data_IF_514299618125
#
_entry.id   IF_514299618125
#
_cell.length_a   1.000
_cell.length_b   1.000
_cell.length_c   1.000
_cell.angle_alpha   90.00
_cell.angle_beta   90.00
_cell.angle_gamma   90.00
#
_symmetry.space_group_name_H-M   'P 1'
#
loop_
_entity.id
_entity.type
_entity.pdbx_description
1 polymer ?
#
# COMPACT_ATOMS: atom_id res chain seq x y z
N UNK A 1 0.11 -19.97 -0.94
CA UNK A 1 1.46 -19.38 -0.74
C UNK A 1 2.47 -19.78 0.83
N UNK A 2 2.01 -20.49 1.08
CA UNK A 2 3.12 -21.17 1.96
C UNK A 2 4.54 -21.47 1.20
N UNK A 3 5.85 -21.38 1.65
CA UNK A 3 6.84 -21.69 0.70
C UNK A 3 7.52 -23.42 1.57
N UNK A 4 8.27 -23.62 1.29
CA UNK A 4 9.24 -24.62 1.68
C UNK A 4 9.26 -25.19 3.36
N UNK A 5 9.20 -23.81 4.03
CA UNK A 5 9.79 -23.63 5.62
C UNK A 5 8.17 -23.75 6.14
N UNK A 6 6.69 -23.83 5.58
CA UNK A 6 5.83 -24.09 6.04
C UNK A 6 4.94 -22.75 6.63
N UNK A 7 5.75 -21.17 5.93
CA UNK A 7 5.19 -19.98 6.46
C UNK A 7 5.17 -19.33 4.82
N UNK A 8 4.28 -18.28 4.93
CA UNK A 8 3.48 -17.32 4.27
C UNK A 8 5.17 -16.77 3.74
N UNK A 9 5.42 -17.22 2.31
CA UNK A 9 6.02 -16.75 1.25
C UNK A 9 6.77 -14.98 1.63
N UNK A 10 7.78 -14.13 1.70
CA UNK A 10 7.75 -13.16 1.65
C UNK A 10 7.51 -12.38 0.62
N UNK A 11 7.47 -12.68 -0.13
CA UNK A 11 6.74 -11.85 -1.73
C UNK A 11 4.95 -11.84 -2.09
N UNK A 12 4.64 -12.81 -1.33
CA UNK A 12 3.11 -12.54 -0.76
C UNK A 12 2.55 -11.66 0.24
N UNK A 13 3.54 -10.93 1.15
CA UNK A 13 3.27 -10.00 1.63
C UNK A 13 3.27 -8.60 1.08
N UNK A 14 4.40 -8.69 -0.23
CA UNK A 14 4.02 -7.18 -0.67
C UNK A 14 2.77 -7.50 -2.18
N UNK A 15 2.09 -8.38 -2.29
CA UNK A 15 1.20 -8.63 -2.48
C UNK A 15 0.14 -7.79 -1.64
N UNK A 16 -0.10 -8.69 -0.39
CA UNK A 16 -1.15 -8.01 0.30
C UNK A 16 -0.70 -6.64 0.60
N UNK A 17 0.11 -5.72 0.75
CA UNK A 17 0.65 -4.95 0.48
C UNK A 17 0.23 -3.97 -0.87
N UNK A 18 0.65 -4.14 -1.93
CA UNK A 18 -0.47 -3.86 -2.65
C UNK A 18 -1.71 -4.01 -3.16
N UNK A 19 -2.17 -4.76 -2.71
CA UNK A 19 -3.79 -4.88 -2.96
C UNK A 19 -4.89 -4.15 -2.17
N UNK A 20 -4.03 -3.39 -0.19
CA UNK A 20 -4.01 -2.77 0.67
C UNK A 20 -4.35 -1.14 -0.42
N UNK A 21 -3.10 -1.08 -0.80
CA UNK A 21 -2.76 0.31 -1.80
C UNK A 21 -3.96 0.47 -3.14
N UNK A 22 -4.14 -0.58 -4.00
CA UNK A 22 -5.61 -0.40 -4.86
C UNK A 22 -6.75 -0.19 -4.25
N UNK A 23 -7.16 -1.06 -3.07
CA UNK A 23 -8.08 -1.03 -2.63
C UNK A 23 -8.83 0.59 -1.92
N UNK A 24 -7.30 0.78 -1.20
CA UNK A 24 -7.37 2.46 -0.93
C UNK A 24 -7.08 3.20 -2.03
N UNK A 25 -7.21 3.82 -2.92
CA UNK A 25 -6.80 4.25 -4.54
C UNK A 25 -8.32 3.98 -5.10
N UNK A 26 -8.50 3.37 -5.18
CA UNK A 26 -9.99 2.78 -5.66
C UNK A 26 -11.04 3.53 -4.93
N UNK A 27 -10.90 3.41 -3.40
CA UNK A 27 -12.07 3.89 -2.56
C UNK A 27 -11.89 5.61 -2.34
N UNK A 28 -10.77 6.25 -2.93
CA UNK A 28 -10.09 7.60 -2.89
C UNK A 28 -10.89 8.04 -4.67
N UNK A 29 -11.01 7.19 -5.29
CA UNK A 29 -11.39 8.28 -7.02
C UNK A 29 -10.16 7.50 -7.25
N UNK A 30 -8.92 7.44 -6.77
CA UNK A 30 -7.84 7.42 -8.37
C UNK A 30 -7.92 6.03 -8.74
N UNK A 31 -8.53 6.44 -9.86
CA UNK A 31 -8.77 5.12 -11.29
C UNK A 31 -7.86 5.51 -11.75
N UNK A 32 -7.36 4.00 -12.06
CA UNK A 32 -5.97 3.92 -13.08
C UNK A 32 -6.46 3.68 -14.04
N UNK A 33 -6.59 4.99 -15.36
CA UNK A 33 -6.72 4.93 -16.39
C UNK A 33 -5.19 5.30 -17.19
N UNK A 34 -4.76 4.38 -18.05
CA UNK A 34 -3.35 4.34 -18.56
C UNK A 34 -2.82 5.78 -19.85
N UNK A 35 -4.07 6.07 -20.27
CA UNK A 35 -3.95 7.67 -20.68
C UNK A 35 -4.21 8.98 -19.88
N UNK A 36 -4.43 8.99 -18.06
CA UNK A 36 -4.24 9.83 -17.67
C UNK A 36 -3.04 10.26 -16.90
N UNK A 37 -2.88 11.06 -15.51
CA UNK A 37 -1.99 10.75 -14.35
C UNK A 37 -2.18 9.91 -13.40
N UNK A 38 -1.56 9.12 -12.43
CA UNK A 38 -1.78 8.59 -11.47
C UNK A 38 -0.57 8.04 -10.50
N UNK A 39 -0.73 6.94 -9.48
CA UNK A 39 0.57 6.80 -9.05
C UNK A 39 1.17 5.57 -9.49
N UNK A 40 2.61 5.84 -9.05
CA UNK A 40 3.61 4.92 -9.73
C UNK A 40 4.00 4.52 -8.15
N UNK A 41 4.76 3.39 -8.01
CA UNK A 41 5.72 2.89 -6.48
C UNK A 41 6.50 2.98 -7.56
N UNK A 42 7.61 3.78 -6.90
CA UNK A 42 9.05 3.96 -6.60
C UNK A 42 10.22 3.44 -5.75
N UNK A 43 9.29 3.01 -4.63
CA UNK A 43 10.21 2.00 -3.34
C UNK A 43 9.05 1.39 -2.87
N UNK A 44 9.53 0.01 -2.11
CA UNK A 44 8.36 -0.69 -1.53
C UNK A 44 9.68 -1.62 -0.46
N UNK A 45 9.04 -1.55 0.33
CA UNK A 45 9.62 -2.15 1.82
C UNK A 45 8.86 -2.64 2.68
N UNK A 46 9.32 -3.75 3.37
CA UNK A 46 8.41 -4.69 4.37
C UNK A 46 9.66 -5.52 5.23
N UNK A 47 9.55 -5.33 6.84
CA UNK A 47 9.79 -5.91 7.98
C UNK A 47 9.23 -7.16 8.27
N UNK A 48 9.79 -8.24 8.39
CA UNK A 48 8.87 -9.62 8.33
C UNK A 48 9.21 -9.91 9.93
N UNK A 49 8.17 -9.71 10.96
CA UNK A 49 8.62 -9.12 12.26
C UNK A 49 8.29 -10.94 12.65
N UNK A 50 6.87 -11.26 12.58
CA UNK A 50 6.80 -12.71 12.63
C UNK A 50 5.92 -13.63 11.27
N UNK A 51 6.12 -14.88 11.14
CA UNK A 51 5.93 -15.90 10.64
C UNK A 51 4.52 -15.73 10.67
N UNK A 52 3.98 -15.50 9.06
CA UNK A 52 2.19 -16.09 9.09
C UNK A 52 2.19 -17.07 8.19
N UNK A 53 1.11 -18.36 9.29
CA UNK A 53 1.00 -19.19 9.15
C UNK A 53 -0.76 -19.74 8.21
N UNK A 54 -1.23 -20.63 7.52
CA UNK A 54 -2.34 -21.29 6.80
C UNK A 54 -2.70 -22.58 8.29
N UNK A 55 -3.69 -22.42 8.44
CA UNK A 55 -4.81 -21.33 8.00
C UNK A 55 -5.06 -19.85 8.99
N UNK A 56 -5.57 -18.83 8.20
CA UNK A 56 -5.24 -17.01 8.97
C UNK A 56 -6.02 -16.22 8.15
N UNK A 57 -6.49 -15.42 8.32
CA UNK A 57 -6.72 -14.32 7.86
C UNK A 57 -5.77 -13.25 8.06
N UNK A 58 -5.54 -12.03 7.30
CA UNK A 58 -4.57 -11.28 7.48
C UNK A 58 -5.11 -9.67 7.54
N UNK A 59 -5.07 -9.06 8.10
CA UNK A 59 -5.46 -7.79 8.28
C UNK A 59 -5.00 -6.59 7.82
N UNK A 60 -4.31 -5.99 7.54
CA UNK A 60 -3.96 -5.16 6.83
C UNK A 60 -4.07 -3.53 6.92
N UNK A 61 -3.66 -2.64 7.60
CA UNK A 61 -4.44 -1.41 8.16
C UNK A 61 -2.90 -0.36 7.39
N UNK A 62 -3.85 0.33 6.19
CA UNK A 62 -2.86 0.66 5.75
C UNK A 62 -2.95 2.48 6.64
N UNK A 63 -1.93 3.51 6.06
CA UNK A 63 -1.68 4.34 6.43
C UNK A 63 -1.36 5.39 5.49
N UNK A 64 -1.64 6.81 5.45
CA UNK A 64 -1.01 7.36 4.03
C UNK A 64 -0.07 8.61 4.57
N UNK A 65 1.09 9.15 4.35
CA UNK A 65 1.90 10.10 4.76
C UNK A 65 1.35 11.37 3.89
N UNK A 66 1.96 12.52 4.47
CA UNK A 66 1.86 14.08 3.79
C UNK A 66 2.22 13.98 2.62
N UNK A 67 1.17 14.63 1.51
CA UNK A 67 2.00 14.70 0.48
C UNK A 67 2.80 15.31 0.27
N UNK A 68 4.11 15.48 -0.61
CA UNK A 68 4.36 16.45 -1.24
C UNK A 68 4.14 17.31 -2.64
N UNK A 69 5.03 17.70 -3.27
CA UNK A 69 4.43 18.49 -3.98
C UNK A 69 3.94 17.31 -5.34
N UNK A 70 4.51 16.07 -5.30
CA UNK A 70 4.14 15.04 -6.93
C UNK A 70 4.26 13.39 -5.98
N UNK A 71 4.49 13.07 -4.65
CA UNK A 71 4.45 11.89 -4.10
C UNK A 71 3.99 12.59 -2.71
N UNK A 72 4.20 10.80 -1.98
CA UNK A 72 3.76 10.52 -0.69
C UNK A 72 4.14 9.10 -0.06
N UNK A 73 4.24 9.20 0.74
CA UNK A 73 4.70 7.75 1.45
C UNK A 73 3.32 6.96 2.15
N UNK A 74 3.83 5.82 1.85
CA UNK A 74 2.42 4.66 2.38
C UNK A 74 2.92 3.64 3.65
N UNK A 75 2.24 3.39 4.43
CA UNK A 75 2.79 2.86 5.64
C UNK A 75 1.59 2.07 5.88
N UNK A 76 2.01 0.62 6.10
CA UNK A 76 1.16 -0.38 6.45
C UNK A 76 1.39 -1.41 7.78
N UNK A 77 0.70 -1.61 8.14
CA UNK A 77 0.53 -2.88 9.64
C UNK A 77 -0.35 -3.95 9.28
N UNK A 78 0.51 -5.11 9.04
CA UNK A 78 0.01 -6.67 8.91
C UNK A 78 -0.08 -7.24 10.39
N UNK A 79 -1.33 -7.80 11.08
CA UNK A 79 -2.14 -8.20 11.77
C UNK A 79 -3.06 -9.25 11.32
N UNK A 80 -3.31 -10.44 12.21
CA UNK A 80 -4.09 -11.90 11.97
C UNK A 80 -5.31 -10.91 12.89
N UNK A 81 -6.56 -11.39 12.07
CA UNK A 81 -8.00 -10.85 12.37
C UNK A 81 -7.84 -11.65 13.69
N UNK A 82 -7.54 -12.87 14.03
CA UNK A 82 -7.69 -13.34 15.34
C UNK A 82 -6.69 -13.05 16.58
N UNK A 83 -5.27 -12.48 15.99
CA UNK A 83 -4.54 -11.68 16.71
C UNK A 83 -4.49 -10.51 16.92
N UNK A 84 -5.28 -9.55 16.75
CA UNK A 84 -5.36 -7.96 16.01
C UNK A 84 -4.18 -7.11 16.82
N UNK A 85 -3.39 -7.17 18.00
CA UNK A 85 -2.75 -6.38 18.00
C UNK A 85 -1.13 -6.62 18.07
N UNK A 86 -1.28 -8.24 17.68
CA UNK A 86 0.14 -8.44 17.74
C UNK A 86 0.58 -8.02 15.89
N UNK A 87 1.81 -6.89 15.72
CA UNK A 87 2.58 -6.91 14.79
C UNK A 87 2.75 -8.24 14.00
N UNK A 88 2.74 -8.68 12.84
CA UNK A 88 3.44 -9.64 12.34
C UNK A 88 4.65 -9.49 11.16
N UNK A 89 4.09 -8.09 10.48
CA UNK A 89 4.67 -7.23 9.50
C UNK A 89 4.55 -5.68 9.48
N UNK A 90 5.78 -5.21 9.32
CA UNK A 90 5.01 -3.55 8.61
C UNK A 90 5.30 -3.20 7.83
N UNK A 91 5.27 -2.38 6.39
CA UNK A 91 5.51 -1.96 5.55
C UNK A 91 5.32 -1.00 4.65
N UNK A 92 5.70 -0.63 3.55
CA UNK A 92 5.43 0.57 3.21
C UNK A 92 5.78 0.59 1.25
N UNK A 93 5.78 2.40 0.59
CA UNK A 93 6.17 2.19 -0.63
C UNK A 93 6.18 3.73 -0.69
N UNK A 94 6.99 4.63 -1.32
CA UNK A 94 6.88 5.29 -1.95
C UNK A 94 6.48 5.54 -3.60
N UNK A 95 5.28 6.78 -3.09
CA UNK A 95 4.26 6.53 -4.02
C UNK A 95 4.52 8.12 -5.49
N UNK A 96 5.03 7.91 -5.94
CA UNK A 96 5.20 9.47 -7.27
C UNK A 96 4.05 9.49 -8.11
N UNK A 97 3.11 10.12 -8.17
CA UNK A 97 2.08 10.89 -9.12
C UNK A 97 3.19 11.21 -10.89
N UNK A 98 2.80 10.48 -11.68
CA UNK A 98 3.01 10.66 -13.06
C UNK A 98 2.03 10.61 -13.73
N UNK A 99 2.45 11.30 -15.28
CA UNK A 99 1.70 11.93 -16.30
C UNK A 99 2.01 10.35 -16.92
N UNK A 100 1.31 9.22 -17.06
CA UNK A 100 1.54 8.01 -17.78
C UNK A 100 1.98 8.07 -19.53
N UNK A 101 1.66 9.54 -20.13
CA UNK A 101 2.17 9.87 -21.56
C UNK A 101 3.49 10.32 -21.34
N UNK A 102 3.63 11.25 -20.51
CA UNK A 102 4.93 11.80 -20.27
C UNK A 102 6.23 10.99 -19.84
N UNK A 103 5.45 9.90 -18.67
CA UNK A 103 6.43 9.36 -17.83
C UNK A 103 7.15 10.10 -17.29
N UNK A 104 6.46 11.24 -16.71
CA UNK A 104 6.74 12.29 -15.64
C UNK A 104 6.11 12.49 -14.74
N UNK A 105 6.89 13.13 -13.46
CA UNK A 105 6.36 13.33 -12.41
C UNK A 105 5.23 14.99 -12.64
N UNK A 106 4.15 14.47 -12.07
CA UNK A 106 3.13 15.67 -12.33
C UNK A 106 2.50 15.90 -10.81
N UNK A 107 2.60 17.10 -10.70
CA UNK A 107 1.83 17.17 -9.36
C UNK A 107 0.71 16.88 -9.05
N UNK A 108 1.00 16.32 -7.14
CA UNK A 108 -0.73 16.21 -7.23
C UNK A 108 -1.73 16.81 -7.22
N UNK A 109 -2.73 16.84 -8.17
CA UNK A 109 -4.49 17.94 -7.72
C UNK A 109 -4.93 18.22 -6.45
N UNK A 110 -5.25 19.20 -6.52
CA UNK A 110 -5.58 19.30 -4.28
C UNK A 110 -6.95 18.51 -4.43
N UNK A 111 -7.38 17.76 -5.15
CA UNK A 111 -8.41 16.38 -5.39
C UNK A 111 -7.72 15.28 -4.58
N UNK A 112 -6.76 15.07 -5.24
CA UNK A 112 -5.62 14.06 -5.06
C UNK A 112 -4.99 14.21 -3.68
N UNK A 113 -4.96 15.45 -3.19
CA UNK A 113 -4.31 16.06 -2.14
C UNK A 113 -5.16 15.59 -0.94
N UNK A 114 -6.52 16.35 -0.89
CA UNK A 114 -7.37 16.15 -0.19
C UNK A 114 -7.93 14.73 -0.01
N UNK A 115 -7.84 13.40 -0.93
CA UNK A 115 -8.29 12.28 -0.62
C UNK A 115 -7.01 11.86 0.21
N UNK A 116 -5.87 12.01 -0.16
CA UNK A 116 -4.70 11.61 0.54
C UNK A 116 -4.82 11.98 1.78
N UNK A 117 -5.24 13.45 2.41
CA UNK A 117 -5.04 13.53 3.84
C UNK A 117 -6.40 13.05 4.30
N UNK A 118 -7.60 12.48 4.18
CA UNK A 118 -8.43 11.72 4.73
C UNK A 118 -7.90 10.91 5.04
N UNK A 119 -8.46 10.39 6.50
CA UNK A 119 -7.89 9.29 7.02
C UNK A 119 -9.03 8.71 6.67
N UNK A 120 -8.41 6.91 6.39
CA UNK A 120 -9.80 5.90 5.59
C UNK A 120 -9.12 4.94 6.69
N UNK A 121 -9.92 4.94 7.85
CA UNK A 121 -9.53 4.12 9.13
C UNK A 121 -10.75 2.61 8.48
N UNK A 122 -10.21 1.64 7.89
CA UNK A 122 -10.66 0.45 7.85
C UNK A 122 -9.76 -0.94 8.78
#
# INVERSE_FOLDING_TARGET
>A
DMDAMGHVNNTVYFRYLEEARIRWFDSAGFRTDPRSEGPVIVNAHCSFIRELRYPGTVRCRLYAGSAGRSSFETYAVLSRTDDPDTVYAEGGAKVVWVDYRTRRSTPLSEAARSAIATPILR
#
